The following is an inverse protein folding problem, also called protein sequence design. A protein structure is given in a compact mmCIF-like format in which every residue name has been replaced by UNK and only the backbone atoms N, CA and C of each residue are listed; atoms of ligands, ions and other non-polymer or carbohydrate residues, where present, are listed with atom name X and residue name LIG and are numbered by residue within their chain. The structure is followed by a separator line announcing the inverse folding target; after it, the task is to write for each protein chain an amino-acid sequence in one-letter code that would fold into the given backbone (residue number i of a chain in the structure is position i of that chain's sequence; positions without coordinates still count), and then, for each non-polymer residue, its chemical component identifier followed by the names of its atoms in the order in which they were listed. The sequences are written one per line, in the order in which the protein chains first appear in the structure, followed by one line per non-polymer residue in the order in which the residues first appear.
data_IF_828510832805
#
_entry.id   IF_828510832805
#
_cell.length_a   1.000
_cell.length_b   1.000
_cell.length_c   1.000
_cell.angle_alpha   90.00
_cell.angle_beta   90.00
_cell.angle_gamma   90.00
#
_symmetry.space_group_name_H-M   'P 1'
#
loop_
_entity.id
_entity.type
_entity.pdbx_description
1 polymer ?
#
# COMPACT_ATOMS: atom_id res chain seq x y z
N UNK A 1 16.60 -11.28 -19.71
CA UNK A 1 17.13 -11.35 -18.02
C UNK A 1 17.30 -9.76 -17.87
N UNK A 2 16.70 -9.78 -16.40
CA UNK A 2 16.42 -8.68 -15.92
C UNK A 2 17.84 -8.08 -15.47
N UNK A 3 18.25 -6.92 -16.13
CA UNK A 3 19.36 -6.24 -15.88
C UNK A 3 19.81 -5.88 -14.48
N UNK A 4 18.60 -5.06 -14.15
CA UNK A 4 18.51 -4.59 -12.47
C UNK A 4 18.51 -5.34 -11.05
N UNK A 5 18.26 -6.61 -11.35
CA UNK A 5 18.74 -7.86 -10.03
C UNK A 5 20.39 -8.75 -10.39
N UNK A 6 20.89 -7.84 -11.50
CA UNK A 6 22.19 -8.66 -11.07
C UNK A 6 23.33 -7.63 -12.41
N UNK A 7 22.92 -6.14 -11.96
CA UNK A 7 24.41 -5.02 -12.39
C UNK A 7 24.89 -5.33 -10.80
N UNK A 8 26.45 -4.92 -10.94
CA UNK A 8 26.84 -4.25 -9.89
C UNK A 8 26.67 -3.03 -9.10
N UNK A 9 26.01 -1.87 -9.78
CA UNK A 9 25.60 -0.60 -9.53
C UNK A 9 24.67 -0.65 -10.40
N UNK A 10 23.07 -0.47 -8.99
CA UNK A 10 21.82 -0.98 -9.44
C UNK A 10 20.90 0.67 -8.97
N UNK A 11 20.42 1.53 -10.16
CA UNK A 11 19.44 2.39 -9.38
C UNK A 11 18.31 2.27 -9.28
N UNK A 12 17.50 1.91 -8.10
CA UNK A 12 16.33 2.17 -8.38
C UNK A 12 15.49 3.12 -7.57
N UNK A 13 14.75 3.84 -7.87
CA UNK A 13 14.13 5.10 -7.31
C UNK A 13 13.18 4.75 -6.39
N UNK A 14 12.62 5.65 -5.38
CA UNK A 14 11.51 5.33 -4.05
C UNK A 14 10.64 6.62 -4.35
N UNK A 15 9.79 6.73 -3.73
CA UNK A 15 9.24 8.14 -3.08
C UNK A 15 9.79 8.46 -1.73
N UNK A 16 9.57 9.70 -0.77
CA UNK A 16 9.67 10.00 0.42
C UNK A 16 8.73 10.35 1.18
N UNK A 17 7.38 11.19 0.10
CA UNK A 17 6.83 11.70 0.45
C UNK A 17 5.19 10.49 0.93
N UNK A 18 3.99 11.13 1.33
CA UNK A 18 3.09 9.91 2.12
C UNK A 18 2.35 9.67 1.10
N UNK A 19 1.59 8.01 0.62
CA UNK A 19 0.92 8.10 -0.41
C UNK A 19 -0.21 8.78 -0.72
N UNK A 20 -0.47 8.78 -1.52
CA UNK A 20 -1.97 9.57 -2.36
C UNK A 20 -3.39 8.09 -1.97
N UNK A 21 -4.42 8.15 -1.67
CA UNK A 21 -4.99 7.68 -1.31
C UNK A 21 -6.33 8.17 -1.84
N UNK A 22 -6.97 7.67 -2.79
CA UNK A 22 -8.60 7.96 -2.74
C UNK A 22 -9.44 7.19 -2.72
N UNK A 23 -10.38 7.52 -1.45
CA UNK A 23 -11.02 6.72 -0.40
C UNK A 23 -12.08 6.53 -1.25
N UNK A 24 -12.39 7.06 -2.26
CA UNK A 24 -14.46 7.10 -2.98
C UNK A 24 -13.54 5.56 -4.16
N UNK A 25 -12.22 5.52 -4.42
CA UNK A 25 -12.13 4.47 -5.28
C UNK A 25 -11.99 2.89 -4.12
N UNK A 26 -11.12 3.62 -3.12
CA UNK A 26 -11.04 2.28 -2.44
C UNK A 26 -12.48 1.69 -2.10
N UNK A 27 -13.14 2.22 -1.40
CA UNK A 27 -14.65 2.47 -1.38
C UNK A 27 -15.40 1.32 -2.38
N UNK A 28 -15.26 1.71 -4.00
CA UNK A 28 -15.47 0.70 -4.80
C UNK A 28 -14.45 -0.59 -4.94
N UNK A 29 -13.62 -0.42 -4.64
CA UNK A 29 -12.96 -1.71 -4.65
C UNK A 29 -13.41 -2.56 -3.48
N UNK A 30 -14.03 -2.06 -2.28
CA UNK A 30 -14.41 -2.98 -1.62
C UNK A 30 -15.67 -3.49 -1.79
N UNK A 31 -16.41 -3.15 -2.37
CA UNK A 31 -18.29 -2.90 -3.01
C UNK A 31 -17.88 -4.29 -4.01
N UNK A 32 -17.06 -4.02 -4.63
CA UNK A 32 -16.81 -4.73 -5.75
C UNK A 32 -16.40 -6.15 -4.87
N UNK A 33 -15.36 -6.63 -4.27
CA UNK A 33 -15.82 -7.75 -3.08
C UNK A 33 -14.15 -7.69 -3.13
N UNK A 34 -13.72 -6.80 -2.97
CA UNK A 34 -11.80 -7.35 -2.57
C UNK A 34 -12.00 -6.84 -1.06
N UNK A 35 -11.34 -8.42 -0.74
CA UNK A 35 -11.17 -8.06 0.86
C UNK A 35 -9.34 -7.02 1.03
N UNK A 36 -10.24 -6.08 1.45
CA UNK A 36 -8.71 -4.90 2.06
C UNK A 36 -8.42 -5.41 3.03
N UNK A 37 -8.66 -5.97 4.28
CA UNK A 37 -8.11 -6.65 5.35
C UNK A 37 -6.88 -8.04 5.37
N UNK A 38 -7.91 -9.13 4.60
CA UNK A 38 -6.89 -9.56 4.36
C UNK A 38 -5.75 -9.89 3.19
N UNK A 39 -6.12 -9.07 2.15
CA UNK A 39 -5.09 -8.53 1.07
C UNK A 39 -4.14 -8.08 1.17
N UNK A 40 -4.51 -6.49 1.61
CA UNK A 40 -3.63 -5.58 1.64
C UNK A 40 -3.39 -4.91 2.92
N UNK A 41 -4.16 -5.17 4.40
CA UNK A 41 -3.47 -4.65 5.47
C UNK A 41 -2.85 -5.64 6.42
N UNK A 42 -3.45 -6.71 6.01
CA UNK A 42 -2.38 -8.33 6.47
C UNK A 42 -1.54 -8.32 6.39
N UNK A 43 -1.19 -7.63 4.57
CA UNK A 43 0.17 -8.29 3.98
C UNK A 43 1.06 -7.22 4.12
N UNK A 44 0.75 -6.05 4.43
CA UNK A 44 1.66 -4.96 4.83
C UNK A 44 3.02 -5.14 5.77
N UNK A 45 3.87 -4.98 5.14
CA UNK A 45 5.39 -6.11 5.95
C UNK A 45 5.41 -5.33 7.45
N UNK A 46 5.04 -3.70 7.68
CA UNK A 46 5.18 -3.42 8.83
C UNK A 46 3.54 -2.56 9.21
N UNK A 47 2.78 -3.19 8.53
CA UNK A 47 1.30 -2.89 9.43
C UNK A 47 1.10 -1.49 9.12
N UNK A 48 1.81 -0.26 8.25
CA UNK A 48 1.11 0.94 8.12
C UNK A 48 -0.03 1.58 7.98
N UNK A 49 -0.50 -0.12 6.72
CA UNK A 49 -2.01 0.48 6.87
C UNK A 49 -2.77 0.13 8.03
N UNK A 50 -3.87 0.70 8.48
CA UNK A 50 -5.04 0.25 8.76
C UNK A 50 -6.39 0.54 8.48
N UNK A 51 -6.93 -0.24 8.35
CA UNK A 51 -8.61 -0.54 7.61
C UNK A 51 -9.66 -0.06 8.42
N UNK A 52 -10.43 1.10 9.12
CA UNK A 52 -11.55 1.44 9.76
C UNK A 52 -12.90 0.36 9.17
N UNK A 53 -13.63 0.39 9.47
CA UNK A 53 -14.97 -0.87 8.54
C UNK A 53 -15.77 0.20 8.90
N UNK A 54 -15.94 0.98 10.08
CA UNK A 54 -17.27 2.06 10.37
C UNK A 54 -17.04 2.62 9.36
N UNK A 55 -16.20 3.78 8.59
CA UNK A 55 -15.74 4.97 8.36
C UNK A 55 -15.50 4.68 6.65
N UNK A 56 -15.09 3.09 6.28
CA UNK A 56 -14.74 2.35 4.98
C UNK A 56 -13.41 3.34 5.04
N UNK A 57 -12.44 3.80 5.35
CA UNK A 57 -11.18 4.16 5.15
C UNK A 57 -10.35 3.95 5.55
N UNK A 58 -9.34 3.75 4.58
CA UNK A 58 -7.82 3.67 4.70
C UNK A 58 -7.15 4.30 5.16
N UNK A 59 -6.76 4.40 6.32
CA UNK A 59 -5.22 4.92 6.93
C UNK A 59 -3.75 4.67 7.05
N UNK A 60 -3.18 5.17 6.55
CA UNK A 60 -1.40 5.11 6.50
C UNK A 60 -0.70 5.78 7.33
N UNK A 61 -0.01 5.27 7.96
CA UNK A 61 1.26 5.92 8.61
C UNK A 61 2.68 5.46 7.84
N UNK A 62 2.28 6.90 7.16
CA UNK A 62 3.69 7.25 6.14
C UNK A 62 5.12 6.89 6.75
N UNK A 63 5.05 7.47 8.03
CA UNK A 63 6.76 6.77 8.75
C UNK A 63 6.87 5.29 9.05
N UNK A 64 6.40 4.62 8.96
CA UNK A 64 6.23 3.43 9.37
C UNK A 64 6.16 2.46 7.72
N UNK A 65 6.26 3.21 6.34
CA UNK A 65 5.65 2.63 5.10
C UNK A 65 6.82 2.33 4.86
N UNK A 66 7.41 1.11 4.41
CA UNK A 66 8.53 0.61 3.60
C UNK A 66 8.43 -0.82 2.62
#
# INVERSE_FOLDING_TARGET
VAAIARADFTIIGTWHDTLRIDQDEVRKYVKNGLDIKGIVTDKCPTKALAWDEIEQKLNLRAADCV
#
